data_IF_445369588922
#
_entry.id   IF_445369588922
#
_cell.length_a   1.000
_cell.length_b   1.000
_cell.length_c   1.000
_cell.angle_alpha   90.00
_cell.angle_beta   90.00
_cell.angle_gamma   90.00
#
_symmetry.space_group_name_H-M   'P 1'
#
loop_
_entity.id
_entity.type
_entity.pdbx_description
1 polymer ?
#
# COMPACT_ATOMS: atom_id res chain seq x y z
N UNK A 1 35.05 3.38 -9.70
CA UNK A 1 35.02 3.02 -8.49
C UNK A 1 33.63 3.72 -7.79
N UNK A 2 33.72 5.28 -8.07
CA UNK A 2 32.66 5.67 -7.66
C UNK A 2 30.72 5.11 -7.82
N UNK A 3 30.91 4.77 -8.95
CA UNK A 3 29.65 4.30 -9.24
C UNK A 3 29.41 2.86 -8.31
N UNK A 4 30.16 2.68 -7.15
CA UNK A 4 30.39 1.33 -6.57
C UNK A 4 29.49 1.98 -5.47
N UNK A 5 29.65 3.30 -5.16
CA UNK A 5 29.80 3.44 -3.54
C UNK A 5 28.11 4.41 -3.64
N UNK A 6 27.35 4.75 -4.78
CA UNK A 6 26.20 5.47 -4.71
C UNK A 6 25.15 4.74 -5.12
N UNK A 7 26.01 3.32 -5.83
CA UNK A 7 24.80 1.99 -5.47
C UNK A 7 24.48 1.52 -4.36
N UNK A 8 25.45 1.19 -3.45
CA UNK A 8 25.46 1.06 -1.99
C UNK A 8 24.64 1.48 -1.30
N UNK A 9 25.08 3.32 -0.82
CA UNK A 9 24.64 4.05 -0.38
C UNK A 9 22.71 3.87 -0.56
N UNK A 10 22.45 3.84 -1.88
CA UNK A 10 21.05 3.48 -2.15
C UNK A 10 20.40 2.52 -1.93
N UNK A 11 21.05 1.54 -2.40
CA UNK A 11 20.24 0.31 -1.75
C UNK A 11 20.16 0.11 -0.24
N UNK A 12 21.16 0.83 0.42
CA UNK A 12 20.87 0.88 2.15
C UNK A 12 19.91 1.46 2.68
N UNK A 13 19.29 2.60 2.00
CA UNK A 13 18.39 3.86 2.01
C UNK A 13 17.00 3.06 1.59
N UNK A 14 17.23 1.42 0.54
CA UNK A 14 15.77 0.57 0.38
C UNK A 14 15.81 -0.11 1.78
N UNK A 15 16.93 -0.57 2.30
CA UNK A 15 16.61 -1.90 3.24
C UNK A 15 16.11 -0.94 3.95
N UNK A 16 16.33 0.14 4.56
CA UNK A 16 16.01 1.36 5.84
C UNK A 16 14.40 1.56 5.43
N UNK A 17 13.80 2.29 4.06
CA UNK A 17 13.02 2.53 3.57
C UNK A 17 11.84 1.06 3.87
N UNK A 18 12.19 -0.31 3.20
CA UNK A 18 11.36 -1.41 3.31
C UNK A 18 11.09 -1.47 4.97
N UNK A 19 12.42 -1.60 6.07
CA UNK A 19 12.21 -1.89 6.89
C UNK A 19 11.50 -0.54 8.32
N UNK A 20 11.42 0.37 7.49
CA UNK A 20 10.60 1.25 8.18
C UNK A 20 8.98 1.33 7.55
N UNK A 21 8.95 0.88 6.05
CA UNK A 21 7.57 0.29 5.75
C UNK A 21 7.37 -0.30 6.78
N UNK A 22 7.62 -1.79 6.90
CA UNK A 22 6.94 -2.61 7.48
C UNK A 22 6.89 -2.62 9.21
N UNK A 23 7.59 -1.65 9.81
CA UNK A 23 7.41 -1.27 11.25
C UNK A 23 6.42 -0.30 10.85
N UNK A 24 6.31 0.63 9.65
CA UNK A 24 5.05 1.60 10.19
C UNK A 24 3.96 0.91 9.98
N UNK A 25 3.46 -0.22 9.00
CA UNK A 25 2.74 -1.50 9.13
C UNK A 25 2.28 -2.06 10.11
N UNK A 26 2.91 -1.99 10.38
CA UNK A 26 3.12 -3.11 12.12
C UNK A 26 2.45 -2.34 12.68
N UNK A 27 2.89 -1.27 13.16
CA UNK A 27 2.44 0.11 14.30
C UNK A 27 0.42 0.55 13.44
N UNK A 28 0.44 1.05 12.31
CA UNK A 28 -0.64 1.03 12.16
C UNK A 28 -1.78 -0.23 12.41
N UNK A 29 -1.02 -1.12 11.77
CA UNK A 29 -2.14 -2.76 12.28
C UNK A 29 -2.52 -2.72 13.68
N UNK A 30 -1.82 -2.47 14.75
CA UNK A 30 -1.55 -2.37 15.77
C UNK A 30 -2.31 -1.51 16.47
N UNK A 31 -2.33 -0.37 16.23
CA UNK A 31 -2.79 1.15 16.40
C UNK A 31 -4.44 0.87 15.99
N UNK A 32 -4.98 0.03 14.75
CA UNK A 32 -6.23 -0.33 14.42
C UNK A 32 -6.96 -1.31 14.93
N UNK A 33 -5.83 -2.26 15.45
CA UNK A 33 -6.69 -3.36 16.26
C UNK A 33 -6.98 -2.90 18.00
N UNK A 34 -6.07 -2.26 18.18
CA UNK A 34 -6.73 -1.47 19.70
C UNK A 34 -7.48 -0.19 19.71
N UNK A 35 -7.64 0.39 18.54
CA UNK A 35 -8.73 1.41 18.21
C UNK A 35 -10.34 0.64 18.07
N UNK A 36 -10.51 -0.33 17.46
CA UNK A 36 -11.30 -0.83 16.78
C UNK A 36 -11.52 -2.10 18.50
N UNK A 37 -10.80 -2.61 19.48
CA UNK A 37 -11.11 -2.45 20.56
C UNK A 37 -11.97 -2.27 21.69
N UNK A 38 -11.13 -0.82 21.12
CA UNK A 38 -11.55 0.68 22.46
C UNK A 38 -13.13 0.85 22.14
N UNK A 39 -13.47 1.13 21.52
CA UNK A 39 -14.83 1.59 20.10
C UNK A 39 -15.63 0.83 20.13
N UNK A 40 -15.70 -0.93 20.85
CA UNK A 40 -16.12 -2.34 20.25
C UNK A 40 -16.94 -2.21 18.86
N UNK A 41 -15.95 -1.51 18.21
CA UNK A 41 -16.00 -1.37 16.72
C UNK A 41 -16.45 -2.86 16.11
N UNK A 42 -17.47 -3.16 15.05
CA UNK A 42 -17.13 -4.20 14.59
C UNK A 42 -16.04 -4.22 13.55
N UNK A 43 -15.09 -5.35 13.80
CA UNK A 43 -13.93 -5.71 13.25
C UNK A 43 -14.98 -5.89 11.96
N UNK A 44 -14.47 -5.06 10.86
CA UNK A 44 -15.29 -5.31 9.12
C UNK A 44 -14.43 -6.81 9.08
N UNK A 45 -14.80 -7.82 8.76
CA UNK A 45 -14.65 -9.00 8.02
C UNK A 45 -14.37 -8.98 6.96
N UNK A 46 -13.38 -8.69 6.00
CA UNK A 46 -13.00 -8.16 5.19
C UNK A 46 -13.81 -9.66 4.13
N UNK A 47 -14.57 -9.29 3.18
CA UNK A 47 -15.16 -9.99 2.60
C UNK A 47 -14.47 -11.09 1.46
N UNK A 48 -13.77 -11.46 2.19
CA UNK A 48 -12.82 -12.80 1.46
C UNK A 48 -14.01 -13.75 0.43
N UNK A 49 -14.12 -13.05 -0.92
CA UNK A 49 -14.89 -14.30 -1.81
C UNK A 49 -14.25 -15.35 -1.75
N UNK A 50 -14.60 -16.09 -1.13
CA UNK A 50 -14.24 -17.73 -0.96
C UNK A 50 -15.12 -18.44 -2.02
N UNK A 51 -13.48 -18.11 -3.08
CA UNK A 51 -13.88 -18.06 -4.46
C UNK A 51 -14.04 -20.00 -4.67
N UNK A 52 -13.41 -20.34 -3.76
CA UNK A 52 -13.49 -21.89 -3.59
C UNK A 52 -11.99 -22.74 -4.55
N UNK A 53 -11.19 -21.45 -4.87
CA UNK A 53 -9.75 -21.99 -5.57
C UNK A 53 -8.87 -20.84 -4.66
N UNK A 54 -7.75 -21.12 -3.96
CA UNK A 54 -7.05 -20.58 -3.56
C UNK A 54 -5.98 -20.24 -4.29
N UNK A 55 -5.61 -20.58 -5.68
CA UNK A 55 -4.52 -20.06 -5.98
C UNK A 55 -5.76 -19.00 -7.84
N UNK A 56 -6.63 -18.43 -7.43
CA UNK A 56 -7.20 -17.76 -8.01
C UNK A 56 -7.52 -16.65 -7.06
N UNK A 57 -7.86 -16.72 -5.56
CA UNK A 57 -7.92 -15.87 -4.48
C UNK A 57 -6.42 -15.39 -4.81
N UNK A 58 -5.57 -15.50 -4.59
CA UNK A 58 -4.45 -15.28 -4.27
C UNK A 58 -3.79 -14.37 -5.33
N UNK A 59 -4.19 -14.83 -6.96
CA UNK A 59 -3.85 -14.20 -8.22
C UNK A 59 -4.66 -12.48 -7.64
N UNK A 60 -5.87 -12.67 -7.60
CA UNK A 60 -6.81 -11.62 -7.12
C UNK A 60 -6.51 -10.57 -6.29
N UNK A 61 -6.13 -11.40 -4.62
CA UNK A 61 -5.83 -9.96 -3.79
C UNK A 61 -4.62 -9.86 -3.45
N UNK A 62 -3.36 -10.68 -4.71
CA UNK A 62 -1.85 -10.48 -4.25
C UNK A 62 -1.23 -9.58 -5.59
N UNK A 63 -1.58 -10.13 -6.58
CA UNK A 63 -1.66 -9.44 -7.44
C UNK A 63 -2.25 -8.55 -8.51
N UNK A 64 -3.30 -9.05 -8.89
CA UNK A 64 -4.41 -8.31 -9.61
C UNK A 64 -4.98 -7.19 -9.34
N UNK A 65 -5.72 -7.17 -7.78
CA UNK A 65 -6.07 -5.70 -6.94
C UNK A 65 -5.22 -4.80 -6.96
N UNK A 66 -3.82 -5.03 -6.21
CA UNK A 66 -2.76 -4.31 -6.17
C UNK A 66 -2.45 -3.74 -7.22
N UNK A 67 -2.42 -4.18 -8.62
CA UNK A 67 -1.88 -3.32 -9.85
C UNK A 67 -3.03 -2.76 -10.16
N UNK A 68 -4.51 -2.82 -10.32
CA UNK A 68 -5.52 -2.00 -10.88
C UNK A 68 -5.71 -0.60 -9.60
N UNK A 69 -5.49 -1.17 -8.42
CA UNK A 69 -5.79 -0.23 -7.61
C UNK A 69 -4.60 0.80 -7.34
N UNK A 70 -3.52 0.34 -7.81
CA UNK A 70 -2.20 1.60 -7.17
C UNK A 70 -2.11 2.18 -9.39
N UNK A 71 -2.46 1.51 -9.73
CA UNK A 71 -2.82 2.30 -11.27
C UNK A 71 -4.10 3.45 -11.36
N UNK A 72 -5.06 2.88 -10.72
CA UNK A 72 -6.42 3.74 -10.46
C UNK A 72 -5.94 5.15 -9.46
N UNK A 73 -5.52 4.53 -8.10
CA UNK A 73 -5.13 5.72 -7.07
C UNK A 73 -3.85 5.79 -6.93
N UNK A 74 -2.73 5.68 -7.79
CA UNK A 74 -1.62 5.97 -7.91
C UNK A 74 -1.42 6.74 -8.56
N UNK A 75 -1.08 6.28 -9.69
CA UNK A 75 -0.78 6.41 -11.17
C UNK A 75 -1.39 7.78 -11.74
N UNK A 76 -2.80 7.67 -12.15
CA UNK A 76 -3.64 8.77 -12.87
C UNK A 76 -3.42 9.80 -12.10
N UNK A 77 -3.79 10.15 -10.56
CA UNK A 77 -3.36 11.05 -10.25
C UNK A 77 -2.13 11.92 -10.50
N UNK A 78 -0.89 10.76 -10.42
CA UNK A 78 0.67 11.44 -10.74
C UNK A 78 0.29 11.66 -11.72
N UNK A 79 -0.29 11.31 -13.42
CA UNK A 79 -0.19 11.54 -14.66
C UNK A 79 -0.79 12.69 -14.80
N UNK A 80 -1.92 12.82 -14.68
CA UNK A 80 -2.96 13.79 -14.68
C UNK A 80 -2.45 15.27 -14.00
N UNK A 81 -1.95 15.18 -12.80
CA UNK A 81 -2.07 16.50 -11.60
C UNK A 81 -0.60 17.14 -11.94
N UNK A 82 0.66 16.43 -12.01
CA UNK A 82 1.78 16.74 -12.08
C UNK A 82 2.27 17.85 -12.31
N UNK A 83 1.32 18.41 -13.90
CA UNK A 83 1.41 19.73 -14.19
C UNK A 83 0.79 20.92 -13.56
N UNK A 84 -0.02 20.65 -12.40
CA UNK A 84 -0.69 21.52 -11.80
C UNK A 84 -0.90 21.91 -10.80
N UNK A 85 -0.29 20.94 -9.63
CA UNK A 85 -0.04 20.60 -8.34
C UNK A 85 1.40 20.08 -7.95
N UNK A 86 2.02 20.94 -6.98
CA UNK A 86 3.08 19.93 -6.23
C UNK A 86 2.79 18.42 -5.94
N UNK A 87 3.69 17.73 -6.06
CA UNK A 87 3.99 16.82 -6.01
C UNK A 87 3.45 15.99 -4.54
N UNK A 88 3.97 16.59 -3.67
CA UNK A 88 2.99 16.34 -2.08
C UNK A 88 1.54 16.39 -2.24
N UNK A 89 1.09 17.14 -3.12
CA UNK A 89 -0.32 17.34 -2.84
C UNK A 89 -1.12 16.27 -3.61
N UNK A 90 -0.23 15.69 -4.97
CA UNK A 90 -0.83 14.34 -5.21
C UNK A 90 -0.45 13.23 -4.73
N UNK A 91 0.56 12.99 -3.45
CA UNK A 91 0.58 11.94 -2.87
C UNK A 91 -0.55 11.52 -1.51
N UNK A 92 -1.10 12.90 -1.21
CA UNK A 92 -2.21 13.22 -0.43
C UNK A 92 -3.53 12.33 -1.04
N UNK A 93 -3.95 13.35 -2.04
CA UNK A 93 -4.75 13.05 -3.11
C UNK A 93 -5.06 11.73 -3.81
N UNK A 94 -3.55 11.08 -3.68
CA UNK A 94 -3.60 9.29 -4.43
C UNK A 94 -4.19 8.85 -2.70
N UNK A 95 -3.81 9.43 -1.93
CA UNK A 95 -3.75 7.90 -0.54
C UNK A 95 -6.15 8.41 -0.51
N UNK A 96 -6.25 9.48 -0.78
CA UNK A 96 -7.64 9.85 -0.30
C UNK A 96 -8.19 9.30 -1.47
N UNK A 97 -8.06 9.19 -2.45
CA UNK A 97 -8.43 8.72 -3.36
C UNK A 97 -8.87 6.61 -3.34
N UNK A 98 -7.44 6.43 -2.86
CA UNK A 98 -7.06 5.25 -2.30
C UNK A 98 -8.10 4.16 -1.13
N UNK A 99 -8.48 5.61 -0.23
CA UNK A 99 -9.29 5.22 1.22
C UNK A 99 -10.80 5.25 0.35
N UNK A 100 -10.76 5.89 -0.96
CA UNK A 100 -12.67 6.31 -0.99
C UNK A 100 -12.71 4.72 -1.46
N UNK A 101 -11.77 3.80 -2.32
CA UNK A 101 -12.39 2.59 -2.61
C UNK A 101 -12.59 1.77 -1.70
N UNK A 102 -12.12 1.85 -0.30
CA UNK A 102 -11.99 1.36 0.69
C UNK A 102 -13.41 1.78 1.89
N UNK A 103 -14.65 1.60 1.95
CA UNK A 103 -15.70 2.77 2.21
C UNK A 103 -16.56 1.72 3.13
N UNK A 104 -16.09 0.49 3.63
CA UNK A 104 -16.49 -0.57 4.27
C UNK A 104 -17.00 0.06 5.61
N UNK A 105 -15.58 0.87 6.70
CA UNK A 105 -16.05 1.40 7.02
C UNK A 105 -14.79 2.84 7.49
N UNK A 106 -15.09 3.83 8.23
CA UNK A 106 -14.28 4.88 8.92
C UNK A 106 -13.15 4.82 9.15
N UNK A 107 -12.98 4.17 10.02
CA UNK A 107 -11.80 3.54 10.49
C UNK A 107 -11.01 2.51 9.47
N UNK A 108 -11.54 1.81 8.79
CA UNK A 108 -11.15 0.93 8.04
C UNK A 108 -10.55 1.89 6.89
N UNK A 109 -11.36 2.96 6.28
CA UNK A 109 -11.08 3.66 5.35
C UNK A 109 -9.38 4.76 6.20
N UNK A 110 -9.59 5.38 6.85
CA UNK A 110 -8.36 5.80 7.98
C UNK A 110 -7.25 4.63 7.61
N UNK A 111 -7.42 3.62 7.97
CA UNK A 111 -6.01 3.05 7.53
C UNK A 111 -5.67 2.36 6.52
N UNK A 112 -6.59 2.88 4.72
CA UNK A 112 -6.22 2.33 3.92
C UNK A 112 -5.74 4.19 3.45
N UNK A 113 -6.26 4.87 4.20
CA UNK A 113 -5.63 6.11 3.51
C UNK A 113 -3.90 6.38 3.81
N UNK A 114 -3.55 5.57 5.53
CA UNK A 114 -2.45 5.93 5.82
C UNK A 114 -1.48 4.65 4.83
N UNK A 115 -2.41 3.39 4.53
CA UNK A 115 -1.47 2.67 3.39
C UNK A 115 -1.11 3.23 1.72
N UNK A 116 -1.88 3.86 1.44
CA UNK A 116 -2.46 4.65 0.21
C UNK A 116 -1.41 5.67 -0.02
N UNK A 117 -0.75 6.75 1.10
CA UNK A 117 -0.05 7.50 1.63
C UNK A 117 1.14 6.79 1.41
N UNK A 118 1.84 5.64 1.71
CA UNK A 118 2.93 4.66 1.72
C UNK A 118 3.17 4.15 0.16
N UNK A 119 2.18 4.12 -0.55
CA UNK A 119 2.30 3.77 -2.17
C UNK A 119 2.53 4.79 -2.79
N UNK A 120 1.59 5.75 -2.55
CA UNK A 120 1.99 7.20 -3.20
C UNK A 120 3.08 7.73 -3.03
N UNK A 121 3.59 7.78 -2.20
CA UNK A 121 4.92 8.00 -1.56
C UNK A 121 5.99 7.34 -2.53
N UNK A 122 6.06 5.85 -2.39
CA UNK A 122 6.91 4.74 -2.80
C UNK A 122 6.71 5.38 -4.41
N UNK A 123 5.62 5.67 -5.05
CA UNK A 123 5.57 5.80 -6.63
C UNK A 123 6.58 7.11 -6.68
N UNK A 124 6.15 8.29 -5.86
CA UNK A 124 6.87 9.83 -6.08
C UNK A 124 8.17 9.41 -5.78
N UNK A 125 8.53 8.79 -5.04
CA UNK A 125 10.51 8.68 -4.53
C UNK A 125 11.14 7.91 -5.95
N UNK A 126 10.42 6.98 -6.44
CA UNK A 126 10.43 6.29 -7.81
C UNK A 126 10.99 6.95 -9.04
N UNK A 127 10.09 8.14 -8.84
CA UNK A 127 8.78 8.72 -10.39
C UNK A 127 9.76 8.37 -11.72
N UNK A 128 11.00 8.97 -11.56
CA UNK A 128 12.15 9.00 -12.71
C UNK A 128 12.57 7.79 -12.96
N UNK A 129 12.20 7.13 -12.86
CA UNK A 129 12.58 5.78 -13.27
C UNK A 129 11.56 4.43 -14.00
N UNK A 130 12.09 3.96 -15.01
CA UNK A 130 11.68 2.83 -15.89
C UNK A 130 10.93 1.96 -15.12
N UNK A 131 9.31 1.64 -14.71
CA UNK A 131 8.36 1.14 -14.41
C UNK A 131 8.15 1.49 -12.94
N UNK A 132 8.44 2.38 -12.94
CA UNK A 132 7.94 2.98 -11.56
C UNK A 132 6.27 2.64 -10.50
N UNK A 133 5.16 2.41 -11.57
CA UNK A 133 4.33 2.11 -11.19
C UNK A 133 4.50 0.37 -10.53
N UNK A 134 5.05 -0.35 -10.92
CA UNK A 134 5.91 -1.75 -10.84
C UNK A 134 6.18 -1.86 -9.61
N UNK A 135 6.87 -0.68 -9.30
CA UNK A 135 7.39 -0.61 -7.51
C UNK A 135 6.44 -0.45 -6.49
N UNK A 136 5.38 0.39 -7.25
CA UNK A 136 4.71 0.69 -6.12
C UNK A 136 3.36 -0.82 -6.10
N UNK A 137 3.30 -0.92 -7.03
CA UNK A 137 2.21 -2.05 -7.11
C UNK A 137 3.28 -3.42 -6.34
N UNK A 138 4.57 -3.14 -6.36
CA UNK A 138 4.94 -4.50 -5.79
C UNK A 138 5.12 -4.31 -4.41
N UNK A 139 5.16 -3.34 -3.50
CA UNK A 139 4.85 -2.55 -2.24
C UNK A 139 3.80 -2.92 -1.93
N UNK A 140 2.45 -2.43 -2.63
CA UNK A 140 1.55 -2.84 -1.87
C UNK A 140 1.48 -4.19 -2.17
N UNK A 141 1.42 -5.09 -3.29
CA UNK A 141 1.63 -6.87 -3.33
C UNK A 141 1.77 -7.10 -2.10
N UNK A 142 3.23 -6.88 -1.55
CA UNK A 142 3.75 -7.32 -0.77
C UNK A 142 2.65 -7.31 1.28
N UNK A 143 2.64 -6.04 1.29
CA UNK A 143 1.42 -5.75 2.81
C UNK A 143 -0.01 -7.15 1.85
N UNK A 144 -0.32 -6.95 1.01
CA UNK A 144 -1.19 -7.67 0.74
C UNK A 144 -1.36 -9.58 0.65
N UNK A 145 0.18 -9.65 0.04
CA UNK A 145 0.73 -10.97 0.67
C UNK A 145 0.89 -11.82 2.13
N UNK A 146 0.99 -10.22 2.63
CA UNK A 146 1.70 -10.47 4.52
C UNK A 146 -0.06 -11.02 4.59
N UNK A 147 -0.60 -9.92 4.78
CA UNK A 147 -1.86 -10.02 5.33
C UNK A 147 -2.59 -11.26 4.96
N UNK A 148 -2.72 -11.75 3.28
CA UNK A 148 -2.94 -12.88 3.22
C UNK A 148 -2.60 -14.09 3.61
N UNK A 149 -1.24 -14.40 3.97
CA UNK A 149 -0.91 -15.28 4.79
C UNK A 149 -1.24 -15.70 6.22
N UNK A 150 -1.50 -14.48 6.65
CA UNK A 150 -1.76 -14.10 8.36
C UNK A 150 -3.36 -14.23 8.51
N UNK A 151 -3.96 -14.26 7.46
CA UNK A 151 -5.89 -14.57 7.81
C UNK A 151 -5.23 -16.37 7.67
N UNK A 152 -4.50 -16.67 6.85
CA UNK A 152 -4.95 -18.35 6.56
C UNK A 152 -3.89 -18.99 7.70
N UNK A 153 -3.22 -18.68 8.50
CA UNK A 153 -2.63 -18.81 9.95
C UNK A 153 -3.33 -18.75 10.86
N UNK A 154 -4.34 -19.67 10.79
CA UNK A 154 -5.40 -19.74 11.96
C UNK A 154 -4.72 -19.91 13.63
N UNK A 155 -4.89 -18.85 14.45
CA UNK A 155 -4.38 -18.24 15.34
C UNK A 155 -5.83 -17.46 16.38
#
# INVERSE_FOLDING_TARGET
MIQNVESKINAWHWGAFIGCFALMRILIAVAFKLVTYLLDAPVVQQVGMALGNAAFEFMLVVIVSPLIETYLAVFLPFHFLKSRLQLHYIVVISALIFAAFHHYSVIYAVHAFLGGLIYAFAFYAKRDRQFTILYAAAVHSGYNLFVYLYDRMDF
#
